data_IF_188501194630
#
_entry.id   IF_188501194630
#
_cell.length_a   1.000
_cell.length_b   1.000
_cell.length_c   1.000
_cell.angle_alpha   90.00
_cell.angle_beta   90.00
_cell.angle_gamma   90.00
#
_symmetry.space_group_name_H-M   'P 1'
#
loop_
_entity.id
_entity.type
_entity.pdbx_description
1 polymer ?
#
# COMPACT_ATOMS: atom_id res chain seq x y z
N UNK A 1 19.24 -14.65 -10.54
CA UNK A 1 18.72 -13.52 -11.18
C UNK A 1 19.67 -13.41 -12.80
N UNK A 2 19.76 -13.19 -14.33
CA UNK A 2 20.20 -13.01 -14.91
C UNK A 2 20.70 -11.77 -15.05
N UNK A 3 22.05 -11.89 -15.43
CA UNK A 3 22.53 -10.28 -15.88
C UNK A 3 21.40 -9.52 -16.84
N UNK A 4 20.94 -10.25 -17.80
CA UNK A 4 20.09 -10.02 -19.27
C UNK A 4 18.43 -9.47 -17.79
N UNK A 5 18.10 -10.19 -17.27
CA UNK A 5 16.82 -9.97 -16.78
C UNK A 5 17.20 -8.52 -15.62
N UNK A 6 17.74 -8.49 -15.03
CA UNK A 6 18.37 -7.31 -14.45
C UNK A 6 18.92 -6.08 -15.14
N UNK A 7 19.18 -6.06 -15.96
CA UNK A 7 19.39 -5.18 -17.19
C UNK A 7 17.85 -4.34 -17.11
N UNK A 8 16.85 -5.36 -17.76
CA UNK A 8 15.62 -5.18 -18.28
C UNK A 8 14.94 -4.46 -17.00
N UNK A 9 15.22 -5.26 -15.65
CA UNK A 9 14.21 -4.13 -14.82
C UNK A 9 14.89 -2.93 -14.68
N UNK A 10 16.29 -2.91 -14.38
CA UNK A 10 16.84 -1.73 -14.38
C UNK A 10 17.03 -0.44 -15.22
N UNK A 11 16.64 -0.86 -16.68
CA UNK A 11 15.79 0.03 -17.45
C UNK A 11 14.67 0.23 -17.37
N UNK A 12 13.77 -0.29 -16.94
CA UNK A 12 12.29 -0.30 -16.67
C UNK A 12 11.46 -0.98 -17.86
N UNK A 13 11.88 -2.17 -18.08
CA UNK A 13 11.11 -2.85 -19.47
C UNK A 13 10.83 -3.87 -19.05
N UNK A 14 10.90 -4.54 -17.64
CA UNK A 14 10.27 -5.15 -17.22
C UNK A 14 9.89 -5.07 -15.64
N UNK A 15 8.89 -5.65 -15.04
CA UNK A 15 8.37 -5.20 -13.72
C UNK A 15 9.49 -6.48 -13.02
N UNK A 16 9.71 -6.26 -11.94
CA UNK A 16 10.12 -7.26 -10.96
C UNK A 16 8.77 -8.41 -10.69
N UNK A 17 9.46 -9.58 -9.80
CA UNK A 17 8.52 -10.78 -9.91
C UNK A 17 8.63 -11.25 -8.33
N UNK A 18 9.51 -10.65 -7.82
CA UNK A 18 9.26 -11.27 -6.46
C UNK A 18 10.14 -10.27 -4.98
N UNK A 19 10.39 -9.93 -3.98
CA UNK A 19 11.24 -9.27 -2.95
C UNK A 19 12.71 -8.94 -3.27
N UNK A 20 13.10 -10.51 -4.02
CA UNK A 20 14.74 -10.05 -4.49
C UNK A 20 15.23 -9.30 -5.41
N UNK A 21 14.01 -9.41 -5.95
CA UNK A 21 14.07 -8.49 -7.51
C UNK A 21 13.96 -7.36 -7.10
N UNK A 22 13.13 -7.12 -6.29
CA UNK A 22 12.79 -5.47 -5.91
C UNK A 22 13.51 -4.92 -5.07
N UNK A 23 14.47 -5.63 -4.17
CA UNK A 23 15.28 -4.86 -3.66
C UNK A 23 16.38 -4.94 -4.63
N UNK A 24 16.82 -5.74 -5.67
CA UNK A 24 18.10 -5.62 -6.60
C UNK A 24 17.90 -4.41 -7.30
N UNK A 25 16.79 -3.68 -7.68
CA UNK A 25 16.75 -2.86 -8.83
C UNK A 25 17.76 -1.68 -8.58
N UNK A 26 18.36 -1.08 -9.41
CA UNK A 26 19.20 -0.06 -9.28
C UNK A 26 18.50 1.49 -9.79
N UNK A 27 17.58 1.53 -8.88
CA UNK A 27 16.84 3.23 -9.18
C UNK A 27 17.62 4.18 -9.66
N UNK A 28 19.10 4.41 -9.67
CA UNK A 28 19.40 5.36 -10.30
C UNK A 28 19.42 5.21 -11.84
N UNK A 29 20.13 3.92 -12.34
CA UNK A 29 19.87 3.13 -13.53
C UNK A 29 18.13 3.67 -14.16
N UNK A 30 17.43 3.25 -13.16
CA UNK A 30 16.38 3.38 -13.55
C UNK A 30 15.47 4.86 -14.08
N UNK A 31 15.79 5.66 -13.04
CA UNK A 31 15.36 7.10 -13.16
C UNK A 31 16.40 7.57 -14.57
N UNK A 32 17.60 7.34 -14.89
CA UNK A 32 18.68 7.50 -16.21
C UNK A 32 17.31 7.07 -17.62
N UNK A 33 16.81 5.75 -17.46
CA UNK A 33 16.42 5.09 -18.27
C UNK A 33 15.03 5.84 -18.95
N UNK A 34 14.47 6.59 -17.89
CA UNK A 34 13.58 7.59 -18.15
C UNK A 34 13.74 8.68 -18.82
N UNK A 35 15.01 8.64 -19.17
CA UNK A 35 14.86 10.09 -20.11
C UNK A 35 14.61 10.15 -21.63
N UNK A 36 14.26 10.93 -22.04
CA UNK A 36 13.56 11.07 -22.97
C UNK A 36 12.03 10.76 -23.38
N UNK A 37 11.52 10.08 -22.25
CA UNK A 37 10.23 9.51 -21.77
C UNK A 37 9.58 10.46 -21.41
N UNK A 38 9.98 11.01 -20.16
CA UNK A 38 9.57 12.18 -18.73
C UNK A 38 10.09 13.35 -19.36
N UNK A 39 9.67 14.68 -18.65
CA UNK A 39 10.34 16.14 -18.91
C UNK A 39 11.94 15.93 -18.09
N UNK A 40 12.79 16.50 -18.90
CA UNK A 40 14.18 16.32 -18.56
C UNK A 40 14.65 17.32 -17.39
N UNK A 41 13.89 18.11 -16.45
CA UNK A 41 13.89 18.96 -15.35
C UNK A 41 12.97 17.80 -14.23
N UNK A 42 12.68 16.97 -14.21
CA UNK A 42 11.48 15.96 -14.01
C UNK A 42 12.80 15.01 -13.82
N UNK A 43 13.18 14.18 -14.33
CA UNK A 43 14.57 13.32 -14.46
C UNK A 43 15.57 13.91 -13.78
N UNK A 44 15.96 15.18 -13.92
CA UNK A 44 17.21 15.65 -13.13
C UNK A 44 16.64 15.86 -11.58
N UNK A 45 15.52 15.80 -11.27
CA UNK A 45 14.87 16.50 -10.00
C UNK A 45 14.58 14.54 -9.38
N UNK A 46 14.58 13.49 -9.81
CA UNK A 46 14.56 12.01 -9.45
C UNK A 46 15.59 11.81 -9.47
N UNK A 47 16.76 12.04 -10.29
CA UNK A 47 17.92 11.51 -10.33
C UNK A 47 18.91 12.15 -9.05
N UNK A 48 18.70 13.22 -8.59
CA UNK A 48 19.04 13.82 -7.43
C UNK A 48 18.62 12.95 -6.35
N UNK A 49 17.18 12.79 -6.38
CA UNK A 49 17.10 12.16 -5.16
C UNK A 49 16.92 10.65 -4.95
N UNK A 50 17.35 10.17 -6.42
CA UNK A 50 17.78 8.79 -6.27
C UNK A 50 19.33 8.52 -6.14
N UNK A 51 20.28 9.74 -6.25
CA UNK A 51 21.74 9.29 -5.49
C UNK A 51 21.43 9.81 -3.93
N UNK A 52 20.59 10.59 -3.24
CA UNK A 52 20.56 10.77 -2.47
C UNK A 52 20.28 9.61 -1.36
N UNK A 53 19.33 8.86 -1.98
CA UNK A 53 18.76 7.80 -1.22
C UNK A 53 19.60 6.61 -1.73
N UNK A 54 20.44 6.31 -2.32
CA UNK A 54 20.91 5.14 -2.99
C UNK A 54 21.69 4.30 -1.78
N UNK A 55 21.80 4.61 -0.76
CA UNK A 55 22.98 3.78 0.44
C UNK A 55 21.24 3.81 1.38
N UNK A 56 20.12 4.01 0.96
CA UNK A 56 19.10 3.37 1.82
C UNK A 56 18.32 2.28 1.78
N UNK A 57 17.65 1.78 2.66
CA UNK A 57 16.42 0.72 2.21
C UNK A 57 15.42 1.17 1.30
N UNK A 58 14.92 0.04 0.96
CA UNK A 58 14.08 0.04 -0.27
C UNK A 58 13.12 1.25 -0.43
N UNK A 59 12.38 1.08 1.44
CA UNK A 59 11.07 2.26 1.47
C UNK A 59 11.36 3.20 1.69
N UNK A 60 12.33 3.86 1.93
CA UNK A 60 13.37 5.41 1.76
C UNK A 60 13.52 5.64 -0.05
N UNK A 61 14.25 4.78 -0.50
CA UNK A 61 14.07 4.86 -2.10
C UNK A 61 12.61 5.34 -2.88
N UNK A 62 12.32 4.31 -2.29
CA UNK A 62 10.77 4.57 -3.42
C UNK A 62 9.87 5.81 -2.57
N UNK A 63 9.95 6.15 -1.53
CA UNK A 63 9.31 6.80 -0.45
C UNK A 63 9.76 8.31 -1.26
N UNK A 64 10.97 8.38 -0.91
CA UNK A 64 11.83 9.59 -1.62
C UNK A 64 11.96 9.92 -3.27
N UNK A 65 11.81 9.20 -4.19
CA UNK A 65 11.68 9.34 -5.62
C UNK A 65 10.53 9.54 -5.76
N UNK A 66 8.87 8.87 -5.28
CA UNK A 66 7.81 9.07 -5.43
C UNK A 66 7.52 10.13 -4.71
N UNK A 67 7.60 11.03 -3.50
CA UNK A 67 7.29 12.50 -2.70
C UNK A 67 8.36 13.11 -3.95
N UNK A 68 9.47 13.22 -4.52
CA UNK A 68 10.16 14.06 -5.40
C UNK A 68 9.07 14.18 -6.75
N UNK A 69 8.74 13.47 -6.94
CA UNK A 69 7.42 13.08 -8.51
C UNK A 69 6.33 14.05 -8.32
N UNK A 70 5.52 13.44 -6.90
CA UNK A 70 4.77 14.16 -6.55
C UNK A 70 5.11 15.94 -6.12
N UNK A 71 6.23 16.47 -5.98
CA UNK A 71 6.55 17.70 -5.54
C UNK A 71 6.50 18.52 -7.04
N UNK A 72 7.69 17.41 -8.04
CA UNK A 72 7.58 18.14 -9.43
C UNK A 72 6.15 18.42 -9.92
N UNK A 73 5.16 17.47 -10.02
CA UNK A 73 4.11 17.16 -10.10
C UNK A 73 3.15 18.81 -9.80
N UNK A 74 3.22 18.56 -8.44
CA UNK A 74 2.12 20.14 -8.00
C UNK A 74 2.12 21.71 -8.38
N UNK A 75 2.93 21.96 -8.57
CA UNK A 75 3.15 22.95 -9.51
C UNK A 75 2.90 23.09 -11.40
N UNK A 76 2.96 21.85 -11.67
CA UNK A 76 2.73 21.61 -13.30
C UNK A 76 1.05 21.73 -13.56
N UNK A 77 0.78 22.87 -14.44
CA UNK A 77 -0.33 22.42 -14.98
C UNK A 77 -1.15 21.41 -15.15
N UNK A 78 -2.64 21.55 -14.68
CA UNK A 78 -3.34 20.16 -14.62
C UNK A 78 -3.31 18.90 -15.93
N UNK A 79 -3.22 19.56 -17.51
CA UNK A 79 -3.07 18.73 -18.23
C UNK A 79 -2.22 17.55 -18.19
N UNK A 80 -0.70 18.49 -18.49
CA UNK A 80 0.46 18.00 -18.62
C UNK A 80 0.93 17.25 -16.67
N UNK A 81 0.13 17.81 -15.99
CA UNK A 81 0.46 17.29 -14.68
C UNK A 81 -0.30 15.78 -14.96
N UNK A 82 -1.40 15.28 -15.31
CA UNK A 82 -2.23 14.45 -15.80
C UNK A 82 -1.72 13.66 -16.62
N UNK A 83 -1.11 14.07 -17.53
CA UNK A 83 -0.10 13.47 -18.32
C UNK A 83 0.78 12.67 -17.99
N UNK A 84 2.15 13.21 -17.06
CA UNK A 84 3.06 12.93 -16.99
C UNK A 84 2.37 11.38 -15.52
N UNK A 85 1.68 11.97 -14.96
CA UNK A 85 1.34 11.17 -13.50
C UNK A 85 0.72 9.58 -14.32
N UNK A 86 -0.14 9.80 -15.26
CA UNK A 86 -0.81 8.57 -16.38
C UNK A 86 0.44 7.94 -16.59
N UNK A 87 1.28 8.44 -17.69
CA UNK A 87 2.13 8.00 -18.00
C UNK A 87 3.40 6.85 -17.20
N UNK A 88 3.59 7.64 -15.84
CA UNK A 88 4.15 7.01 -15.06
C UNK A 88 3.25 6.31 -14.25
N UNK A 89 1.98 6.27 -14.19
CA UNK A 89 1.11 4.57 -13.60
C UNK A 89 0.58 3.55 -14.23
N UNK A 90 1.25 3.76 -15.86
CA UNK A 90 1.00 2.76 -16.14
C UNK A 90 2.17 2.40 -17.15
N UNK A 91 3.59 2.68 -16.67
CA UNK A 91 4.81 2.04 -16.86
C UNK A 91 5.13 1.01 -16.82
N UNK A 92 5.62 0.13 -17.28
CA UNK A 92 6.10 -0.97 -17.54
C UNK A 92 6.94 -1.51 -15.96
N UNK A 93 7.97 -0.90 -15.47
CA UNK A 93 8.72 -0.96 -14.29
C UNK A 93 7.05 -1.01 -12.93
N UNK A 94 7.04 -1.80 -12.43
CA UNK A 94 6.72 -1.77 -11.07
C UNK A 94 7.23 -0.95 -10.25
N UNK A 95 8.55 -0.58 -10.09
CA UNK A 95 9.00 0.59 -9.39
C UNK A 95 8.30 2.14 -9.57
N UNK A 96 8.35 2.18 -10.90
CA UNK A 96 7.47 3.45 -11.46
C UNK A 96 6.33 4.15 -11.22
N UNK A 97 5.75 2.65 -11.09
CA UNK A 97 4.10 2.62 -11.20
C UNK A 97 3.80 2.95 -9.05
N UNK A 98 5.17 2.61 -8.70
CA UNK A 98 5.26 2.94 -7.06
C UNK A 98 5.53 3.99 -6.69
N UNK A 99 6.49 4.47 -7.62
CA UNK A 99 6.16 5.63 -7.00
C UNK A 99 5.36 6.91 -7.59
N UNK A 100 4.81 5.91 -8.64
CA UNK A 100 3.46 6.82 -9.15
C UNK A 100 2.32 6.82 -8.20
N UNK A 101 2.43 6.22 -7.13
CA UNK A 101 1.46 5.89 -6.02
C UNK A 101 2.11 6.76 -4.78
N UNK A 102 2.84 6.74 -4.44
CA UNK A 102 3.63 8.15 -3.91
C UNK A 102 3.35 9.71 -3.84
N UNK A 103 3.47 9.86 -5.68
CA UNK A 103 3.22 11.09 -6.26
C UNK A 103 1.88 11.18 -6.01
N UNK A 104 0.58 10.37 -6.65
CA UNK A 104 -0.78 10.22 -6.02
C UNK A 104 -1.22 11.03 -4.91
N UNK A 105 -0.70 10.88 -3.57
CA UNK A 105 -0.44 10.57 -2.38
C UNK A 105 -0.07 11.78 -2.13
N UNK A 106 0.62 12.23 -2.46
CA UNK A 106 1.11 13.94 -2.02
C UNK A 106 0.09 15.01 -3.18
N UNK A 107 -0.55 14.49 -4.29
CA UNK A 107 -0.96 15.78 -5.13
C UNK A 107 -2.38 15.52 -3.98
N UNK A 108 -2.93 14.59 -3.71
CA UNK A 108 -4.35 14.45 -3.19
C UNK A 108 -4.40 14.77 -1.62
N UNK A 109 -3.06 15.23 -0.97
CA UNK A 109 -3.02 15.50 0.35
C UNK A 109 -4.33 16.67 0.80
N UNK A 110 -4.74 17.48 0.07
CA UNK A 110 -5.67 18.92 0.20
C UNK A 110 -6.93 18.45 -0.11
N UNK A 111 -6.84 17.34 -0.79
CA UNK A 111 -8.60 16.69 -1.37
C UNK A 111 -9.43 16.79 -0.18
N UNK A 112 -10.83 16.28 -0.14
CA UNK A 112 -11.16 14.90 1.20
C UNK A 112 -10.48 14.30 0.98
N UNK A 113 -11.18 13.26 2.25
CA UNK A 113 -10.44 12.04 2.04
C UNK A 113 -10.67 10.81 1.29
N UNK A 114 -11.97 10.93 1.02
CA UNK A 114 -13.05 9.85 0.05
C UNK A 114 -11.83 10.21 -1.19
N UNK A 115 -12.23 11.36 -1.75
CA UNK A 115 -11.70 11.75 -3.28
C UNK A 115 -9.51 11.06 -3.23
N UNK A 116 -9.23 11.15 -2.10
CA UNK A 116 -8.02 11.28 -1.94
C UNK A 116 -7.63 8.95 -1.84
N UNK A 117 -8.75 8.34 -1.11
CA UNK A 117 -9.03 7.02 -1.20
C UNK A 117 -9.13 6.99 -2.49
N UNK A 118 -10.09 7.26 -3.15
CA UNK A 118 -10.37 6.96 -4.30
C UNK A 118 -9.41 6.79 -5.33
N UNK A 119 -8.49 7.78 -5.56
CA UNK A 119 -7.92 8.78 -6.19
C UNK A 119 -6.21 6.73 -5.68
N UNK A 120 -5.92 6.98 -4.89
CA UNK A 120 -5.26 5.72 -4.62
C UNK A 120 -5.44 4.31 -4.97
N UNK A 121 -7.12 4.13 -5.35
CA UNK A 121 -7.63 2.28 -5.29
C UNK A 121 -6.92 2.22 -6.51
N UNK A 122 -6.54 2.68 -7.87
CA UNK A 122 -6.34 2.26 -8.61
C UNK A 122 -4.85 1.50 -8.29
N UNK A 123 -3.96 1.92 -7.68
CA UNK A 123 -2.71 1.31 -7.16
C UNK A 123 -3.10 0.08 -6.32
N UNK A 124 -4.04 -0.01 -5.33
CA UNK A 124 -4.80 -1.00 -4.70
C UNK A 124 -4.73 -2.17 -5.82
N UNK A 125 -5.59 -1.78 -6.77
CA UNK A 125 -5.72 -2.67 -8.25
C UNK A 125 -4.58 -3.03 -9.29
N UNK A 126 -2.97 -2.80 -8.90
CA UNK A 126 -2.35 -2.99 -9.66
C UNK A 126 -2.50 -4.94 -9.47
N UNK A 127 -1.42 -5.10 -11.16
CA UNK A 127 -1.53 -6.37 -11.06
C UNK A 127 -0.10 -7.09 -10.15
N UNK A 128 0.48 -5.90 -9.63
CA UNK A 128 2.15 -6.45 -9.25
C UNK A 128 1.96 -6.61 -7.65
N UNK A 129 2.24 -7.37 -7.23
CA UNK A 129 2.51 -7.03 -5.58
C UNK A 129 2.79 -5.38 -4.59
N UNK A 130 3.91 -5.49 -5.23
CA UNK A 130 4.93 -4.53 -4.60
C UNK A 130 4.04 -3.16 -4.89
N UNK A 131 3.44 -3.00 -6.08
CA UNK A 131 2.86 -1.32 -6.46
C UNK A 131 1.38 -1.83 -5.15
N UNK A 132 0.76 -2.52 -5.06
CA UNK A 132 -0.49 -2.81 -4.00
C UNK A 132 0.21 -2.44 -2.68
N UNK A 133 1.37 -2.90 -2.21
CA UNK A 133 1.74 -2.62 -1.07
C UNK A 133 2.11 -1.05 -1.02
N UNK A 134 2.84 -0.26 -1.72
CA UNK A 134 2.88 0.54 -1.93
C UNK A 134 1.85 1.93 -1.88
N UNK A 135 0.88 1.44 -2.06
CA UNK A 135 -0.43 2.21 -2.61
C UNK A 135 -0.86 2.58 -0.73
N UNK A 136 -0.95 1.61 -0.22
CA UNK A 136 -1.62 1.67 1.19
C UNK A 136 -0.66 2.21 2.11
N UNK A 137 0.68 1.98 1.62
CA UNK A 137 2.13 3.14 2.65
C UNK A 137 1.59 4.12 2.34
N UNK A 138 1.72 4.71 1.10
CA UNK A 138 1.81 6.10 1.05
C UNK A 138 0.32 6.79 1.56
N UNK A 139 -1.28 6.44 1.56
CA UNK A 139 -1.89 7.03 1.83
C UNK A 139 -2.42 6.57 3.50
N UNK A 140 -1.81 5.91 4.11
CA UNK A 140 -1.68 5.21 5.61
C UNK A 140 -1.79 6.31 6.33
N UNK A 141 -0.46 7.27 6.50
CA UNK A 141 -0.27 8.93 7.30
C UNK A 141 -1.40 9.38 7.76
N UNK A 142 -2.27 8.97 6.24
CA UNK A 142 -3.64 10.51 6.32
C UNK A 142 -4.32 9.71 7.38
N UNK A 143 -4.98 8.60 6.44
CA UNK A 143 -5.63 7.50 7.07
C UNK A 143 -5.80 7.68 8.34
N UNK A 144 -4.54 7.20 9.27
CA UNK A 144 -4.20 7.32 10.84
C UNK A 144 -4.62 8.50 11.23
N UNK A 145 -4.21 9.70 10.53
CA UNK A 145 -4.60 11.09 11.65
C UNK A 145 -6.00 11.55 11.46
N UNK A 146 -6.62 10.58 10.68
CA UNK A 146 -8.69 10.97 10.71
C UNK A 146 -9.00 9.38 10.54
N UNK A 147 -8.49 8.91 11.55
CA UNK A 147 -8.71 7.40 12.25
C UNK A 147 -10.47 7.16 11.87
N UNK A 148 -11.38 8.06 12.90
CA UNK A 148 -12.90 7.75 12.83
C UNK A 148 -13.29 8.19 11.48
N UNK A 149 -13.18 8.60 10.28
CA UNK A 149 -13.53 9.35 8.93
C UNK A 149 -13.24 8.17 8.42
N UNK A 150 -11.61 7.83 8.53
CA UNK A 150 -10.91 6.97 7.60
C UNK A 150 -11.97 5.24 7.54
N UNK A 151 -11.98 4.57 9.00
CA UNK A 151 -13.08 3.59 9.17
C UNK A 151 -13.48 3.50 8.60
N UNK A 152 -14.90 4.47 8.96
CA UNK A 152 -16.18 4.61 7.72
C UNK A 152 -15.83 4.68 6.74
N UNK A 153 -15.11 5.39 6.33
CA UNK A 153 -14.96 5.01 4.78
C UNK A 153 -14.39 3.74 3.88
N UNK A 154 -13.29 3.25 4.67
CA UNK A 154 -12.85 2.09 4.24
C UNK A 154 -14.06 0.78 4.77
N UNK A 155 -14.70 0.88 5.55
CA UNK A 155 -15.85 -0.47 5.66
C UNK A 155 -16.83 0.16 4.92
N UNK A 156 -16.69 1.18 3.94
CA UNK A 156 -17.95 1.45 2.86
C UNK A 156 -17.26 0.46 1.39
N UNK A 157 -15.95 1.05 1.33
CA UNK A 157 -15.42 -0.04 0.30
C UNK A 157 -14.68 -1.20 0.50
N UNK A 158 -14.46 -1.57 1.88
CA UNK A 158 -14.57 -3.32 2.13
C UNK A 158 -15.58 -4.16 1.51
N UNK A 159 -16.87 -3.62 1.30
CA UNK A 159 -17.67 -4.41 -0.02
C UNK A 159 -17.26 -4.57 -1.29
N UNK A 160 -16.66 -3.91 -1.83
CA UNK A 160 -16.52 -3.43 -3.11
C UNK A 160 -15.99 -5.27 -4.13
N UNK A 161 -15.99 -5.32 -4.99
CA UNK A 161 -16.39 -6.97 -5.74
C UNK A 161 -14.60 -7.92 -5.91
N UNK A 162 -13.97 -6.68 -5.89
CA UNK A 162 -12.46 -6.98 -6.84
C UNK A 162 -11.94 -7.21 -4.97
N UNK A 163 -10.88 -8.20 -4.95
CA UNK A 163 -10.67 -8.39 -3.77
C UNK A 163 -9.53 -7.56 -3.21
N UNK A 164 -8.45 -7.29 -4.47
CA UNK A 164 -7.59 -6.29 -3.88
C UNK A 164 -8.04 -4.51 -2.95
N UNK A 165 -8.98 -4.92 -3.80
CA UNK A 165 -9.56 -3.23 -3.21
C UNK A 165 -10.09 -3.63 -1.42
N UNK A 166 -10.93 -5.02 -1.64
CA UNK A 166 -11.22 -5.07 0.01
C UNK A 166 -9.77 -5.40 0.65
N UNK A 167 -8.55 -5.83 0.18
CA UNK A 167 -7.60 -6.09 1.04
C UNK A 167 -6.66 -5.04 1.25
N UNK A 168 -6.76 -3.67 0.61
CA UNK A 168 -6.27 -2.29 1.04
C UNK A 168 -6.74 -1.90 2.21
N UNK A 169 -8.42 -2.03 1.89
CA UNK A 169 -9.39 -1.31 2.88
C UNK A 169 -9.21 -1.76 4.47
N UNK A 170 -8.65 -3.07 4.82
CA UNK A 170 -8.31 -3.51 5.71
C UNK A 170 -6.72 -3.94 5.90
N UNK A 171 -5.93 -3.78 5.11
CA UNK A 171 -4.44 -3.58 5.91
C UNK A 171 -4.09 -1.98 6.15
N UNK A 172 -4.63 -1.30 5.11
CA UNK A 172 -4.38 -0.15 5.25
C UNK A 172 -4.32 0.43 7.01
N UNK A 173 -4.75 0.17 7.79
CA UNK A 173 -5.22 0.38 9.09
C UNK A 173 -4.92 -1.26 9.95
N UNK A 174 -3.72 -1.74 9.51
CA UNK A 174 -3.54 -2.66 10.35
C UNK A 174 -2.43 -1.87 11.97
N UNK A 175 -2.97 -2.71 12.95
CA UNK A 175 -2.55 -1.80 14.76
C UNK A 175 -0.55 -2.28 14.18
N UNK A 176 -0.34 -3.00 13.80
CA UNK A 176 1.10 -3.18 13.75
C UNK A 176 1.56 -4.23 12.51
N UNK A 177 1.03 -3.13 11.47
CA UNK A 177 1.79 -3.35 9.59
C UNK A 177 2.90 -3.76 10.20
N UNK A 178 4.07 -4.34 8.94
CA UNK A 178 4.78 -4.56 8.86
C UNK A 178 5.53 -3.13 8.13
N UNK A 179 6.57 -2.36 7.47
CA UNK A 179 7.09 -1.47 6.91
C UNK A 179 6.28 0.16 7.11
N UNK A 180 5.62 0.25 8.02
CA UNK A 180 4.92 1.18 8.64
C UNK A 180 4.58 1.66 10.35
N UNK A 181 4.66 2.56 10.35
CA UNK A 181 4.44 2.87 12.30
C UNK A 181 2.92 2.52 12.56
N UNK A 182 2.80 2.18 13.83
CA UNK A 182 1.80 1.36 14.45
C UNK A 182 1.34 2.26 15.05
N UNK A 183 -0.36 1.90 15.27
CA UNK A 183 -1.60 2.89 15.36
C UNK A 183 -1.51 2.52 16.31
N UNK A 184 -1.69 3.45 17.74
CA UNK A 184 -1.63 3.03 19.33
C UNK A 184 -3.21 2.69 19.41
N UNK A 185 -3.37 4.07 18.54
CA UNK A 185 -5.15 4.21 19.04
C UNK A 185 -5.66 2.67 18.93
N UNK A 186 -5.56 1.80 17.79
CA UNK A 186 -6.27 0.33 17.26
C UNK A 186 -5.78 -0.75 17.89
N UNK A 187 -4.78 -0.36 18.59
CA UNK A 187 -4.03 -1.29 19.15
C UNK A 187 -4.02 -1.67 20.84
N UNK A 188 -5.00 -0.34 21.00
CA UNK A 188 -5.87 -0.16 22.52
C UNK A 188 -7.10 -0.35 22.68
N UNK A 189 -7.62 0.03 21.60
CA UNK A 189 -8.93 0.12 21.22
C UNK A 189 -9.53 -0.48 19.72
N UNK A 190 -9.26 -1.83 19.92
CA UNK A 190 -9.39 -2.55 18.46
C UNK A 190 -10.90 -2.41 18.23
N UNK A 191 -11.86 -2.54 18.96
CA UNK A 191 -13.73 -2.33 18.84
C UNK A 191 -13.91 -1.94 17.64
N UNK A 192 -13.27 0.04 17.84
CA UNK A 192 -13.75 0.73 16.90
C UNK A 192 -13.44 0.39 15.42
N UNK A 193 -12.96 -0.76 14.95
CA UNK A 193 -12.92 -1.18 13.60
C UNK A 193 -13.81 -2.23 13.73
N UNK A 194 -14.60 -2.64 14.66
CA UNK A 194 -15.80 -4.07 14.39
C UNK A 194 -16.68 -3.37 12.84
N UNK A 195 -16.96 -2.32 12.69
CA UNK A 195 -17.93 -1.71 10.97
C UNK A 195 -16.88 -2.18 10.34
N UNK A 196 -15.98 -2.52 10.14
CA UNK A 196 -14.86 -2.70 8.63
C UNK A 196 -14.53 -4.21 9.35
N UNK A 197 -14.24 -4.84 9.99
CA UNK A 197 -14.20 -6.21 10.22
C UNK A 197 -15.04 -7.07 10.60
N UNK A 198 -16.06 -7.33 11.36
CA UNK A 198 -17.10 -7.50 11.31
C UNK A 198 -17.19 -8.43 10.17
N UNK A 199 -17.88 -7.61 9.18
CA UNK A 199 -18.38 -8.28 7.86
C UNK A 199 -17.69 -8.85 7.31
N UNK A 200 -16.55 -8.85 7.68
CA UNK A 200 -15.26 -9.72 6.79
C UNK A 200 -14.67 -10.57 7.25
N UNK A 201 -15.86 -11.14 8.42
CA UNK A 201 -15.00 -12.69 9.00
C UNK A 201 -14.73 -13.88 8.74
N UNK A 202 -15.57 -13.86 7.66
CA UNK A 202 -15.99 -14.64 6.57
C UNK A 202 -15.52 -14.46 5.26
N UNK A 203 -13.98 -14.07 4.80
CA UNK A 203 -14.19 -13.22 3.48
C UNK A 203 -12.96 -14.31 2.75
N UNK A 204 -13.27 -14.85 1.79
CA UNK A 204 -13.05 -16.01 0.67
C UNK A 204 -11.84 -15.87 0.19
N UNK A 205 -11.57 -14.65 -0.67
CA UNK A 205 -10.58 -14.80 -1.37
C UNK A 205 -9.31 -14.44 -0.24
N UNK A 206 -8.30 -15.21 -0.32
CA UNK A 206 -7.10 -15.50 -0.06
C UNK A 206 -6.51 -14.54 0.67
N UNK A 207 -5.99 -13.73 -0.25
CA UNK A 207 -5.43 -12.30 -0.23
C UNK A 207 -6.20 -11.36 0.80
N UNK A 208 -7.40 -11.06 0.52
CA UNK A 208 -7.84 -10.18 1.10
C UNK A 208 -7.93 -11.19 2.82
N UNK A 209 -8.39 -12.39 2.58
CA UNK A 209 -8.37 -12.90 3.93
C UNK A 209 -7.48 -13.21 4.89
N UNK A 210 -6.33 -13.16 4.28
CA UNK A 210 -5.08 -12.91 4.96
C UNK A 210 -4.72 -11.81 5.39
N UNK A 211 -5.34 -10.66 5.32
CA UNK A 211 -5.09 -9.18 5.62
C UNK A 211 -6.25 -8.83 7.07
N UNK A 212 -7.41 -9.44 6.73
CA UNK A 212 -8.31 -9.75 7.97
C UNK A 212 -7.82 -10.51 9.00
N UNK A 213 -7.00 -11.95 8.91
CA UNK A 213 -6.30 -12.61 9.63
C UNK A 213 -5.06 -11.90 10.22
N UNK A 214 -4.47 -11.11 9.70
CA UNK A 214 -3.32 -10.71 10.28
C UNK A 214 -3.81 -9.39 10.82
N UNK A 215 -4.86 -8.61 11.04
CA UNK A 215 -4.87 -7.47 11.59
C UNK A 215 -5.49 -7.77 12.66
N UNK A 216 -6.51 -8.72 12.84
CA UNK A 216 -6.58 -9.84 14.09
C UNK A 216 -5.80 -10.27 15.19
N UNK A 217 -4.53 -10.90 14.55
CA UNK A 217 -3.45 -10.70 15.01
C UNK A 217 -2.43 -10.47 15.67
N UNK A 218 -2.76 -9.11 14.82
CA UNK A 218 -1.93 -8.00 16.04
C UNK A 218 -2.73 -6.86 16.65
N UNK A 219 -3.83 -7.02 16.69
CA UNK A 219 -4.60 -6.84 17.76
C UNK A 219 -4.52 -7.74 18.97
N UNK A 220 -5.06 -8.91 18.60
CA UNK A 220 -4.49 -9.81 19.71
C UNK A 220 -3.01 -9.84 20.52
N UNK A 221 -1.84 -9.46 20.13
CA UNK A 221 -0.93 -9.10 20.58
C UNK A 221 -1.00 -8.26 22.00
N UNK A 222 -1.65 -7.16 22.10
CA UNK A 222 -2.23 -6.20 22.78
C UNK A 222 -3.51 -6.47 23.57
N UNK A 223 -4.92 -6.65 22.83
CA UNK A 223 -5.92 -7.17 23.70
C UNK A 223 -6.64 -8.66 22.85
N UNK A 224 -5.90 -9.99 23.38
CA UNK A 224 -6.32 -11.02 23.60
C UNK A 224 -7.62 -11.38 23.68
N UNK A 225 -8.03 -10.18 24.64
CA UNK A 225 -9.09 -10.46 25.46
C UNK A 225 -10.46 -9.96 24.20
N UNK A 226 -10.39 -9.51 23.43
CA UNK A 226 -10.86 -8.65 22.78
C UNK A 226 -11.08 -9.76 21.23
N UNK A 227 -10.12 -10.55 21.19
CA UNK A 227 -9.99 -11.04 20.01
C UNK A 227 -10.97 -12.36 20.27
N UNK A 228 -10.55 -12.68 21.57
CA UNK A 228 -11.29 -14.46 22.09
C UNK A 228 -13.27 -14.10 21.67
N UNK A 229 -13.48 -12.68 22.30
CA UNK A 229 -14.45 -12.25 22.49
C UNK A 229 -15.08 -12.23 21.05
N UNK A 230 -14.49 -11.75 20.36
CA UNK A 230 -14.82 -11.28 18.90
C UNK A 230 -15.40 -12.90 18.11
N UNK A 231 -14.94 -13.90 18.30
CA UNK A 231 -14.91 -15.28 18.57
C UNK A 231 -15.78 -15.97 18.59
N UNK A 232 -16.36 -15.41 19.89
CA UNK A 232 -17.53 -16.20 21.14
C UNK A 232 -18.69 -15.64 20.21
N UNK A 233 -18.46 -14.10 19.88
CA UNK A 233 -19.68 -13.61 19.13
C UNK A 233 -20.15 -14.07 17.91
N UNK A 234 -19.08 -14.12 16.89
CA UNK A 234 -19.26 -14.39 15.66
C UNK A 234 -18.21 -15.55 15.35
N UNK A 235 -19.07 -17.31 15.95
CA UNK A 235 -18.48 -18.04 15.83
C UNK A 235 -18.07 -18.65 14.46
N UNK A 236 -17.00 -19.12 14.13
CA UNK A 236 -16.38 -19.27 12.85
C UNK A 236 -17.43 -20.67 12.26
N UNK A 237 -18.14 -20.09 10.96
CA UNK A 237 -19.20 -21.06 10.67
C UNK A 237 -18.92 -21.84 9.38
N UNK A 238 -17.96 -21.13 8.40
CA UNK A 238 -17.37 -21.53 7.19
C UNK A 238 -15.76 -22.07 7.36
N UNK A 239 -15.09 -22.65 6.22
CA UNK A 239 -14.20 -23.01 5.86
C UNK A 239 -13.00 -21.77 6.09
N UNK A 240 -13.63 -21.04 5.22
CA UNK A 240 -13.00 -19.06 5.31
C UNK A 240 -12.75 -18.67 6.74
N UNK A 241 -14.17 -18.57 7.12
CA UNK A 241 -13.99 -18.13 9.15
C UNK A 241 -13.30 -18.97 9.70
N UNK A 242 -13.04 -20.16 9.83
CA UNK A 242 -11.86 -21.09 10.47
C UNK A 242 -10.44 -20.78 10.36
N UNK A 243 -10.66 -20.55 9.32
CA UNK A 243 -8.96 -20.34 8.76
C UNK A 243 -8.40 -18.76 8.98
N UNK A 244 -9.47 -17.79 9.02
CA UNK A 244 -9.50 -16.65 9.29
C UNK A 244 -8.69 -16.59 11.31
N UNK A 245 -9.79 -17.48 11.56
CA UNK A 245 -9.88 -17.58 13.18
C UNK A 245 -8.77 -18.43 13.63
N UNK A 246 -8.33 -19.38 13.43
CA UNK A 246 -7.11 -20.19 13.30
C UNK A 246 -5.65 -19.37 13.38
N UNK A 247 -5.57 -18.14 11.98
CA UNK A 247 -4.54 -17.42 12.38
C UNK A 247 -4.23 -16.13 12.62
N UNK A 248 -5.83 -15.70 13.10
CA UNK A 248 -6.01 -14.60 14.40
C UNK A 248 -5.19 -14.59 15.66
N UNK A 249 -5.42 -16.19 15.71
CA UNK A 249 -5.48 -16.66 17.21
C UNK A 249 -3.87 -17.33 17.11
N UNK A 250 -3.48 -17.01 16.10
CA UNK A 250 -1.60 -18.10 15.70
C UNK A 250 -0.64 -17.40 17.25
N UNK A 251 -1.17 -16.21 17.67
CA UNK A 251 0.35 -15.59 18.76
C UNK A 251 -0.33 -15.83 20.06
N UNK A 252 -1.59 -16.42 20.80
CA UNK A 252 -1.70 -16.42 21.49
C UNK A 252 -1.71 -18.41 22.18
N UNK A 253 -1.06 -18.29 23.42
CA UNK A 253 -0.80 -18.96 24.01
C UNK A 253 -2.11 -20.10 23.73
N UNK A 254 -1.96 -21.47 23.77
CA UNK A 254 -2.97 -22.34 23.79
C UNK A 254 -2.91 -23.46 25.24
#
# INVERSE_FOLDING_TARGET
MTDERTTLIDHGQLPTRNLAECLAVDQRTLVRALAGQLPDKLIEQLATCAEETCSQGLSKKITGIGLALGQWLEPVPAPQRQQVLEQCSAHSSDTVRSWAAFAQAHLSRTLDLEAALLAQLRFARDEHFGVREWAWIALRPRLAQALDDALALLARHAGDSNPLVRRFCIEVLRPRGVWCEHIAALKQAPEVADPLLVPRLAEADKYAQDSVANWLNDASKTRPDWVMQLFERHPPSCKASRRIHARATRSLPQ
#
